data_IF_553977528619
#
_entry.id   IF_553977528619
#
_cell.length_a   1.000
_cell.length_b   1.000
_cell.length_c   1.000
_cell.angle_alpha   90.00
_cell.angle_beta   90.00
_cell.angle_gamma   90.00
#
_symmetry.space_group_name_H-M   'P 1'
#
loop_
_entity.id
_entity.type
_entity.pdbx_description
1 polymer ?
#
# COMPACT_ATOMS: atom_id res chain seq x y z
N UNK A 1 14.78 -12.24 -3.05
CA UNK A 1 14.31 -10.94 -1.61
C UNK A 1 15.27 -11.23 -0.87
N UNK A 2 15.23 -10.48 -0.44
CA UNK A 2 15.99 -10.68 1.31
C UNK A 2 15.99 -9.70 2.45
N UNK A 3 15.36 -9.88 3.78
CA UNK A 3 14.96 -8.22 4.45
C UNK A 3 16.30 -8.48 5.21
N UNK A 4 16.81 -7.39 5.84
CA UNK A 4 17.64 -7.50 7.01
C UNK A 4 16.85 -6.29 8.04
N UNK A 5 16.77 -6.96 9.02
CA UNK A 5 16.57 -6.04 10.21
C UNK A 5 17.72 -5.11 10.84
N UNK A 6 17.70 -4.06 10.78
CA UNK A 6 18.93 -3.00 11.20
C UNK A 6 18.56 -2.67 12.89
N UNK A 7 17.51 -2.46 13.02
CA UNK A 7 17.19 -1.67 14.46
C UNK A 7 15.68 -1.79 14.87
N UNK A 8 15.37 -1.56 16.13
CA UNK A 8 14.30 -1.82 16.95
C UNK A 8 14.42 -0.27 18.13
N UNK A 9 13.38 -0.17 17.85
CA UNK A 9 12.76 1.12 18.66
C UNK A 9 12.87 0.52 20.10
N UNK A 10 13.82 0.89 21.16
CA UNK A 10 13.67 0.52 22.90
C UNK A 10 12.65 0.52 23.05
N UNK A 11 11.56 1.31 23.00
CA UNK A 11 10.38 1.65 23.61
C UNK A 11 9.09 1.93 22.65
N UNK A 12 9.60 1.14 21.64
CA UNK A 12 8.19 0.34 20.95
C UNK A 12 8.25 -0.99 20.39
N UNK A 13 7.50 -1.54 19.16
CA UNK A 13 7.63 -2.78 18.48
C UNK A 13 7.96 -1.83 17.00
N UNK A 14 8.61 -0.52 16.94
CA UNK A 14 9.15 0.34 15.24
C UNK A 14 10.31 -0.19 15.32
N UNK A 15 10.33 -0.60 13.83
CA UNK A 15 11.96 -1.36 13.33
C UNK A 15 12.30 -0.57 12.19
N UNK A 16 13.38 -0.74 12.12
CA UNK A 16 14.22 -0.04 10.38
C UNK A 16 14.81 -1.16 10.26
N UNK A 17 14.69 -1.52 8.59
CA UNK A 17 15.05 -2.92 7.94
C UNK A 17 15.70 -1.90 6.48
N UNK A 18 16.11 -2.98 5.67
CA UNK A 18 15.97 -2.73 4.06
C UNK A 18 15.97 -4.19 3.83
N UNK A 19 15.23 -4.11 2.54
CA UNK A 19 14.29 -4.86 1.70
C UNK A 19 15.42 -5.52 -0.05
N UNK A 20 16.55 -5.85 -0.27
CA UNK A 20 16.75 -6.34 -1.46
C UNK A 20 16.02 -6.95 -2.48
N UNK A 21 15.33 -6.00 -3.65
CA UNK A 21 14.86 -6.85 -4.63
C UNK A 21 15.81 -6.40 -6.28
N UNK A 22 15.87 -7.71 -6.86
CA UNK A 22 16.22 -7.26 -8.44
C UNK A 22 16.66 -6.18 -9.02
N UNK A 23 15.32 -5.20 -8.33
CA UNK A 23 15.45 -3.86 -9.17
C UNK A 23 15.57 -2.98 -8.41
N UNK A 24 16.03 -3.09 -6.89
CA UNK A 24 16.64 -1.82 -5.60
C UNK A 24 16.53 -2.66 -4.64
N UNK A 25 16.55 -1.32 -3.59
CA UNK A 25 16.85 -1.27 -2.61
C UNK A 25 15.73 -0.94 -1.82
N UNK A 26 15.09 -1.10 -0.85
CA UNK A 26 14.08 -0.79 -0.34
C UNK A 26 14.40 -0.54 1.24
N UNK A 27 14.19 0.93 1.82
CA UNK A 27 14.67 1.04 3.19
C UNK A 27 13.50 1.48 4.29
N UNK A 28 13.15 0.13 5.24
CA UNK A 28 11.64 0.48 5.58
C UNK A 28 11.88 1.01 7.19
N UNK A 29 10.86 1.75 7.73
CA UNK A 29 9.59 1.74 7.45
C UNK A 29 9.27 2.83 6.05
N UNK A 30 7.97 2.33 4.93
CA UNK A 30 8.40 2.72 3.67
C UNK A 30 6.73 2.65 3.53
N UNK A 31 6.46 3.93 2.72
CA UNK A 31 4.77 4.25 1.72
C UNK A 31 5.05 3.87 0.52
N UNK A 32 4.32 2.87 -0.07
CA UNK A 32 3.95 2.73 -1.15
C UNK A 32 3.31 3.51 -2.41
N UNK A 33 3.31 4.70 -3.14
CA UNK A 33 2.54 5.33 -4.46
C UNK A 33 2.05 4.34 -5.06
N UNK A 34 0.57 4.46 -5.06
CA UNK A 34 -0.37 3.52 -6.08
C UNK A 34 -0.34 3.65 -7.01
N UNK A 35 -0.16 3.15 -7.77
CA UNK A 35 -0.06 3.04 -9.37
C UNK A 35 -0.99 1.94 -9.76
N UNK A 36 -2.20 1.92 -9.67
CA UNK A 36 -3.19 1.45 -9.90
C UNK A 36 -3.40 0.96 -11.39
N UNK A 37 -3.02 1.46 -12.45
CA UNK A 37 -3.07 0.80 -14.17
C UNK A 37 -1.79 1.45 -14.71
N UNK A 38 -0.72 0.96 -13.69
CA UNK A 38 0.62 1.12 -13.90
C UNK A 38 1.23 2.71 -13.94
N UNK A 39 0.55 3.30 -13.33
CA UNK A 39 0.55 4.92 -13.45
C UNK A 39 -0.07 5.34 -12.03
N UNK A 40 1.18 6.29 -11.13
CA UNK A 40 0.44 6.75 -10.17
C UNK A 40 0.17 7.98 -11.14
N UNK A 41 -1.54 8.14 -10.29
CA UNK A 41 -2.46 9.45 -10.83
C UNK A 41 -1.57 11.23 -10.88
N UNK A 42 -1.89 11.29 -11.67
CA UNK A 42 -1.18 12.69 -12.18
C UNK A 42 0.43 13.25 -11.67
N UNK A 43 1.58 11.79 -11.73
CA UNK A 43 2.89 12.06 -11.43
C UNK A 43 3.39 11.18 -13.09
N UNK A 44 4.47 12.03 -13.23
CA UNK A 44 5.49 11.32 -14.00
C UNK A 44 6.32 10.15 -13.34
N UNK A 45 7.30 9.34 -13.96
CA UNK A 45 8.06 8.65 -13.68
C UNK A 45 9.08 9.16 -12.97
N UNK A 46 9.60 10.01 -13.71
CA UNK A 46 10.83 10.91 -13.18
C UNK A 46 10.84 11.65 -12.10
N UNK A 47 9.27 12.61 -12.17
CA UNK A 47 9.30 12.86 -10.61
C UNK A 47 9.13 12.30 -9.43
N UNK A 48 8.40 11.03 -9.45
CA UNK A 48 8.09 9.59 -8.53
C UNK A 48 9.41 9.52 -8.29
N UNK A 49 10.33 9.10 -9.09
CA UNK A 49 11.55 8.60 -8.84
C UNK A 49 12.87 9.57 -8.30
N UNK A 50 12.90 11.32 -8.79
CA UNK A 50 14.29 11.79 -8.61
C UNK A 50 13.72 13.54 -7.62
N UNK A 51 11.95 13.43 -7.56
CA UNK A 51 11.35 14.15 -6.46
C UNK A 51 10.83 13.77 -5.72
N UNK A 52 9.89 12.89 -5.32
CA UNK A 52 8.73 12.17 -4.52
C UNK A 52 9.99 10.96 -4.21
N UNK A 53 11.19 10.55 -5.00
CA UNK A 53 12.04 9.44 -3.95
C UNK A 53 11.45 8.03 -3.52
N UNK A 54 10.05 8.18 -4.88
CA UNK A 54 9.76 6.67 -4.15
C UNK A 54 11.14 5.44 -4.47
N UNK A 55 10.92 4.16 -3.43
CA UNK A 55 11.59 3.60 -3.78
C UNK A 55 10.94 1.94 -3.99
N UNK A 56 9.53 2.28 -4.33
CA UNK A 56 8.94 1.16 -4.62
C UNK A 56 7.19 1.67 -4.84
N UNK A 57 6.48 1.23 -5.95
CA UNK A 57 5.42 1.46 -5.99
C UNK A 57 4.36 0.24 -6.08
N UNK A 58 3.08 0.43 -5.88
CA UNK A 58 1.95 -0.87 -5.69
C UNK A 58 1.78 -0.65 -7.38
N UNK A 59 1.08 -1.84 -8.28
CA UNK A 59 0.39 -1.84 -8.93
C UNK A 59 -1.14 -2.59 -8.58
N UNK A 60 -2.27 -2.64 -9.62
CA UNK A 60 -3.04 -3.44 -9.26
C UNK A 60 -3.80 -4.72 -9.95
N UNK A 61 -3.32 -5.92 -9.32
CA UNK A 61 -3.69 -7.06 -10.27
C UNK A 61 -4.81 -6.85 -11.11
N UNK A 62 -6.16 -6.75 -10.90
CA UNK A 62 -7.69 -6.83 -11.08
C UNK A 62 -7.16 -5.37 -12.17
N UNK A 63 -7.28 -4.48 -11.84
CA UNK A 63 -6.92 -3.30 -13.28
C UNK A 63 -6.03 -3.58 -14.24
N UNK A 64 -4.87 -4.24 -14.15
CA UNK A 64 -3.70 -4.56 -14.80
C UNK A 64 -4.30 -5.65 -16.32
N UNK A 65 -4.89 -6.88 -15.13
CA UNK A 65 -5.54 -8.15 -15.69
C UNK A 65 -6.50 -7.30 -17.14
N UNK A 66 -7.40 -6.32 -16.54
CA UNK A 66 -8.65 -6.35 -17.47
C UNK A 66 -8.18 -4.92 -18.45
N UNK A 67 -7.27 -4.24 -18.06
CA UNK A 67 -6.58 -2.97 -18.87
C UNK A 67 -5.00 -2.85 -18.57
N UNK A 68 -4.38 -3.09 -19.25
CA UNK A 68 -4.27 -3.22 -20.96
C UNK A 68 -4.48 -4.57 -21.32
N UNK A 69 -4.47 -5.08 -20.23
CA UNK A 69 -4.29 -6.50 -20.37
C UNK A 69 -3.19 -8.18 -20.67
N UNK A 70 -3.22 -8.40 -19.76
CA UNK A 70 -2.03 -9.77 -20.07
C UNK A 70 -1.34 -9.60 -21.54
N UNK A 71 -1.96 -10.12 -22.45
CA UNK A 71 -1.47 -9.86 -24.00
C UNK A 71 -0.22 -8.74 -24.01
N UNK A 72 -1.20 -7.27 -23.41
CA UNK A 72 0.03 -6.29 -23.70
C UNK A 72 1.08 -6.11 -23.01
N UNK A 73 1.00 -6.80 -21.57
CA UNK A 73 1.92 -6.81 -20.66
C UNK A 73 2.40 -7.82 -20.90
N UNK A 74 2.37 -9.16 -21.42
CA UNK A 74 3.80 -9.78 -21.86
C UNK A 74 4.11 -9.47 -23.11
N UNK A 75 3.92 -8.80 -23.87
CA UNK A 75 4.75 -8.37 -25.32
C UNK A 75 5.50 -7.03 -24.72
N UNK A 76 5.04 -6.38 -23.18
CA UNK A 76 5.83 -4.87 -23.19
C UNK A 76 7.08 -5.32 -22.37
N UNK A 77 7.14 -6.86 -21.94
CA UNK A 77 8.00 -7.11 -20.81
C UNK A 77 7.86 -6.75 -19.61
N UNK A 78 6.32 -6.49 -19.58
CA UNK A 78 5.69 -6.74 -17.83
C UNK A 78 5.90 -5.35 -17.16
N UNK A 79 5.06 -4.94 -16.43
CA UNK A 79 4.90 -3.70 -15.78
C UNK A 79 6.28 -2.56 -16.06
N UNK A 80 7.84 -3.21 -15.33
CA UNK A 80 8.96 -2.34 -15.77
C UNK A 80 8.72 -1.61 -17.49
N UNK A 81 8.42 -2.90 -18.20
CA UNK A 81 9.00 -2.61 -19.80
C UNK A 81 7.48 -1.99 -20.10
N UNK A 82 6.37 -2.14 -19.90
CA UNK A 82 5.11 -1.46 -19.84
C UNK A 82 5.08 0.13 -19.30
N UNK A 83 5.72 0.40 -18.05
CA UNK A 83 5.22 2.19 -17.40
C UNK A 83 6.86 2.67 -17.67
N UNK A 84 7.79 2.15 -17.55
CA UNK A 84 9.55 2.10 -18.09
C UNK A 84 9.52 2.91 -16.18
N UNK A 85 9.00 1.83 -15.30
CA UNK A 85 9.46 2.20 -14.00
C UNK A 85 10.55 1.43 -13.65
N UNK A 86 11.56 1.70 -13.00
CA UNK A 86 12.82 0.66 -12.95
C UNK A 86 13.22 0.66 -11.84
N UNK A 87 12.59 0.85 -10.82
CA UNK A 87 12.79 0.59 -8.92
C UNK A 87 11.64 -0.73 -8.84
N UNK A 88 11.53 -1.21 -8.00
CA UNK A 88 10.69 -2.27 -7.16
C UNK A 88 9.01 -2.09 -7.58
N UNK A 89 8.54 -3.10 -7.69
CA UNK A 89 7.01 -3.07 -7.88
C UNK A 89 6.58 -4.27 -6.99
N UNK A 90 5.37 -4.00 -5.97
CA UNK A 90 4.63 -4.81 -5.49
C UNK A 90 3.06 -4.68 -6.35
N UNK A 91 2.67 -6.04 -6.41
CA UNK A 91 1.58 -6.25 -6.75
C UNK A 91 0.19 -6.47 -5.89
N UNK A 92 -1.17 -6.02 -5.61
CA UNK A 92 -1.81 -6.86 -4.80
C UNK A 92 -2.36 -7.88 -4.92
N UNK A 93 -3.35 -9.03 -4.64
CA UNK A 93 -3.79 -9.99 -4.93
C UNK A 93 -4.98 -10.16 -5.84
N UNK A 94 -5.66 -8.80 -6.23
CA UNK A 94 -7.23 -8.56 -6.94
C UNK A 94 -8.32 -9.05 -6.12
N UNK A 95 -8.13 -9.59 -5.53
CA UNK A 95 -9.27 -9.98 -4.11
C UNK A 95 -9.83 -9.09 -3.77
N UNK A 96 -9.32 -7.74 -3.35
CA UNK A 96 -10.12 -6.32 -2.81
C UNK A 96 -10.82 -5.62 -4.06
N UNK A 97 -10.58 -5.31 -4.76
CA UNK A 97 -11.28 -4.81 -6.81
C UNK A 97 -11.84 -5.69 -6.76
N UNK A 98 -11.95 -7.20 -6.74
CA UNK A 98 -13.27 -7.89 -7.25
C UNK A 98 -14.08 -7.72 -6.35
N UNK A 99 -13.84 -7.65 -4.65
CA UNK A 99 -14.71 -7.70 -3.84
C UNK A 99 -15.21 -6.28 -3.99
N UNK A 100 -14.56 -4.62 -3.97
CA UNK A 100 -15.52 -3.94 -3.76
C UNK A 100 -16.17 -3.08 -5.40
N UNK A 101 -15.23 -3.50 -6.47
CA UNK A 101 -15.92 -2.98 -7.86
C UNK A 101 -16.65 -3.51 -8.84
N UNK A 102 -16.68 -5.29 -7.93
CA UNK A 102 -17.55 -5.81 -8.71
C UNK A 102 -18.96 -5.90 -8.66
N UNK A 103 -19.80 -5.74 -9.48
CA UNK A 103 -21.40 -5.18 -8.88
C UNK A 103 -22.03 -6.77 -8.81
N UNK A 104 -21.45 -7.98 -9.44
CA UNK A 104 -22.23 -9.22 -9.21
C UNK A 104 -20.80 -10.65 -9.21
N UNK A 105 -20.52 -10.75 -8.24
CA UNK A 105 -19.62 -12.03 -7.70
C UNK A 105 -20.52 -13.22 -7.03
N UNK A 106 -19.10 -14.22 -8.01
CA UNK A 106 -19.99 -15.67 -6.89
C UNK A 106 -18.88 -15.82 -6.71
N UNK A 107 -18.41 -16.47 -5.17
CA UNK A 107 -17.37 -16.57 -4.43
C UNK A 107 -17.74 -18.61 -4.16
N UNK A 108 -16.51 -19.58 -4.53
CA UNK A 108 -16.81 -20.61 -4.60
C UNK A 108 -15.38 -20.92 -3.80
N UNK A 109 -15.36 -22.55 -3.95
CA UNK A 109 -13.59 -23.29 -2.74
C UNK A 109 -12.71 -22.87 -4.70
N UNK A 110 -13.30 -23.29 -5.49
CA UNK A 110 -12.39 -23.04 -6.62
C UNK A 110 -11.81 -22.12 -7.05
N UNK A 111 -12.53 -20.53 -6.97
CA UNK A 111 -12.49 -19.26 -6.95
C UNK A 111 -13.52 -18.38 -6.84
N UNK A 112 -13.32 -17.19 -7.65
CA UNK A 112 -14.29 -16.21 -7.98
C UNK A 112 -14.49 -15.67 -9.22
N UNK A 113 -15.75 -15.98 -9.59
CA UNK A 113 -16.35 -15.18 -10.59
C UNK A 113 -17.24 -13.57 -10.60
N UNK A 114 -16.86 -13.21 -11.84
CA UNK A 114 -16.96 -11.55 -11.39
C UNK A 114 -17.37 -10.94 -12.70
N UNK A 115 -18.09 -10.02 -12.51
CA UNK A 115 -18.30 -9.23 -13.92
C UNK A 115 -17.29 -7.72 -13.68
N UNK A 116 -16.53 -7.50 -14.99
CA UNK A 116 -15.79 -6.32 -15.24
C UNK A 116 -17.07 -4.94 -15.41
N UNK A 117 -16.43 -4.20 -13.99
CA UNK A 117 -16.98 -3.26 -13.70
C UNK A 117 -16.55 -2.42 -15.47
N UNK A 118 -15.55 -2.05 -16.42
CA UNK A 118 -15.77 -2.04 -17.81
C UNK A 118 -16.55 -1.53 -18.57
N UNK A 119 -16.88 -3.07 -19.04
CA UNK A 119 -17.81 -4.18 -20.15
C UNK A 119 -18.71 -4.71 -20.09
N UNK A 120 -18.46 -5.16 -18.55
CA UNK A 120 -19.71 -6.03 -18.20
C UNK A 120 -19.13 -7.90 -18.69
N UNK A 121 -18.44 -7.99 -19.37
CA UNK A 121 -17.39 -9.31 -19.23
C UNK A 121 -17.41 -10.41 -18.50
N UNK A 122 -17.44 -11.42 -18.18
CA UNK A 122 -17.64 -12.34 -17.26
C UNK A 122 -15.65 -13.01 -17.16
N UNK A 123 -15.58 -12.74 -15.97
CA UNK A 123 -14.34 -13.43 -15.00
C UNK A 123 -14.27 -14.36 -14.47
N UNK A 124 -12.70 -14.88 -14.14
CA UNK A 124 -12.71 -16.01 -12.76
C UNK A 124 -11.26 -15.66 -12.49
N UNK A 125 -11.30 -15.09 -11.46
CA UNK A 125 -10.16 -15.58 -10.68
C UNK A 125 -10.01 -16.71 -9.63
N UNK A 126 -9.10 -17.63 -10.07
CA UNK A 126 -8.72 -18.80 -8.63
C UNK A 126 -7.29 -18.34 -8.25
N UNK A 127 -6.98 -19.30 -7.07
CA UNK A 127 -5.58 -18.60 -6.72
C UNK A 127 -4.65 -19.26 -7.42
N UNK A 128 -4.60 -20.16 -8.59
CA UNK A 128 -3.55 -20.67 -9.67
C UNK A 128 -3.63 -19.31 -10.68
N UNK A 129 -4.62 -19.04 -11.20
CA UNK A 129 -4.69 -18.31 -12.09
C UNK A 129 -4.32 -16.36 -11.93
N UNK A 130 -4.30 -16.29 -10.97
CA UNK A 130 -4.13 -15.13 -9.66
C UNK A 130 -2.60 -15.27 -9.55
N UNK A 131 -1.78 -16.06 -9.49
CA UNK A 131 -0.22 -16.49 -9.58
C UNK A 131 -0.01 -16.32 -10.74
N UNK A 132 -0.04 -16.90 -11.91
CA UNK A 132 -0.06 -16.59 -13.39
C UNK A 132 -0.24 -15.29 -13.89
N UNK A 133 -1.11 -14.49 -13.26
CA UNK A 133 -1.49 -13.22 -14.02
C UNK A 133 -0.11 -12.35 -13.07
N UNK A 134 -0.14 -12.31 -12.14
CA UNK A 134 0.85 -11.79 -11.55
C UNK A 134 2.23 -11.96 -11.85
N UNK A 135 3.07 -13.37 -12.43
CA UNK A 135 4.03 -13.73 -12.96
C UNK A 135 4.38 -12.84 -14.15
N UNK A 136 3.04 -12.54 -15.19
CA UNK A 136 2.89 -11.71 -16.55
C UNK A 136 2.96 -10.42 -15.99
N UNK A 137 2.38 -9.67 -15.33
CA UNK A 137 2.71 -8.55 -15.15
C UNK A 137 4.13 -8.30 -14.01
N UNK A 138 5.09 -9.28 -13.31
CA UNK A 138 6.22 -9.11 -13.04
C UNK A 138 6.51 -8.14 -12.45
N UNK A 139 5.91 -7.93 -11.37
CA UNK A 139 6.32 -7.36 -10.40
C UNK A 139 7.45 -7.76 -9.15
N UNK A 140 8.29 -7.36 -8.99
CA UNK A 140 9.38 -8.45 -7.76
C UNK A 140 8.68 -8.43 -6.22
N UNK A 141 7.57 -8.04 -5.78
CA UNK A 141 6.38 -8.87 -4.52
C UNK A 141 5.11 -8.90 -5.22
N UNK A 142 4.53 -10.44 -4.75
CA UNK A 142 3.45 -10.65 -5.53
C UNK A 142 2.85 -11.23 -4.19
N UNK A 143 1.38 -10.97 -4.25
CA UNK A 143 0.53 -11.24 -3.07
C UNK A 143 -0.39 -12.70 -3.65
N UNK A 144 -0.74 -13.40 -2.44
CA UNK A 144 -1.52 -14.75 -2.59
C UNK A 144 -3.04 -14.13 -2.56
N UNK A 145 -3.91 -14.81 -3.62
CA UNK A 145 -5.21 -14.34 -3.51
C UNK A 145 -5.72 -14.83 -2.32
N UNK A 146 -6.81 -14.17 -1.50
CA UNK A 146 -7.65 -13.88 -0.20
C UNK A 146 -9.24 -13.09 -0.81
N UNK A 147 -9.66 -13.70 0.63
CA UNK A 147 -11.15 -13.16 0.63
C UNK A 147 -11.20 -11.93 1.49
N UNK A 148 -11.07 -11.35 0.83
CA UNK A 148 -11.23 -9.70 2.09
C UNK A 148 -12.83 -10.06 2.57
N UNK A 149 -12.76 -9.53 3.53
CA UNK A 149 -14.54 -9.81 4.62
C UNK A 149 -14.91 -8.24 4.40
N UNK A 150 -16.34 -8.19 4.46
CA UNK A 150 -16.84 -6.69 4.91
C UNK A 150 -16.36 -6.63 6.44
N UNK A 151 -16.78 -5.30 6.78
CA UNK A 151 -16.77 -4.85 7.93
C UNK A 151 -18.36 -3.88 7.92
N UNK A 152 -18.97 -4.13 8.83
CA UNK A 152 -19.02 -4.97 10.12
C UNK A 152 -19.11 -6.74 9.47
N UNK A 153 -18.64 -8.12 10.20
CA UNK A 153 -18.82 -8.97 9.87
C UNK A 153 -19.20 -10.03 10.66
N UNK A 154 -19.89 -11.00 10.67
CA UNK A 154 -20.18 -12.40 11.88
C UNK A 154 -19.12 -12.92 12.07
N UNK A 155 -18.88 -13.46 13.25
CA UNK A 155 -18.34 -14.42 13.49
C UNK A 155 -18.29 -15.55 12.51
N UNK A 156 -18.94 -16.12 12.07
CA UNK A 156 -19.19 -17.61 11.37
C UNK A 156 -18.96 -17.18 9.58
N UNK A 157 -19.23 -15.84 9.49
CA UNK A 157 -18.70 -15.92 7.94
C UNK A 157 -17.15 -15.37 7.89
N UNK A 158 -16.73 -14.76 8.85
CA UNK A 158 -15.15 -14.84 8.98
C UNK A 158 -14.32 -15.84 9.12
N UNK A 159 -14.79 -16.45 10.35
CA UNK A 159 -14.17 -17.74 10.29
C UNK A 159 -13.96 -18.64 9.07
N UNK A 160 -15.69 -18.74 8.15
CA UNK A 160 -15.73 -19.84 7.07
C UNK A 160 -14.93 -19.36 5.86
N UNK A 161 -14.38 -17.93 6.10
CA UNK A 161 -13.80 -17.35 4.96
C UNK A 161 -12.28 -16.91 4.92
N UNK A 162 -12.02 -17.24 6.25
CA UNK A 162 -10.82 -17.33 7.10
C UNK A 162 -10.08 -18.43 6.32
N UNK A 163 -11.42 -19.56 6.76
CA UNK A 163 -10.63 -20.86 6.39
C UNK A 163 -10.62 -21.49 4.52
N UNK A 164 -11.27 -20.64 4.04
CA UNK A 164 -11.26 -20.33 2.22
C UNK A 164 -9.87 -20.03 2.03
N UNK A 165 -9.62 -19.06 2.70
CA UNK A 165 -8.27 -17.85 2.62
C UNK A 165 -6.96 -18.82 2.71
N UNK A 166 -7.35 -19.51 3.70
CA UNK A 166 -5.75 -20.37 3.62
C UNK A 166 -5.82 -22.02 2.72
N UNK A 167 -7.25 -22.25 2.67
CA UNK A 167 -6.90 -23.47 1.52
C UNK A 167 -6.72 -22.62 0.09
N UNK A 168 -6.93 -21.76 -0.50
CA UNK A 168 -6.33 -20.72 -1.46
C UNK A 168 -5.30 -20.47 -1.20
N UNK A 169 -4.45 -20.29 0.13
CA UNK A 169 -2.89 -20.03 0.20
C UNK A 169 -2.51 -21.14 -0.17
N UNK A 170 -2.42 -22.13 0.03
CA UNK A 170 -2.06 -23.38 -0.21
C UNK A 170 -1.71 -24.13 -1.91
N UNK A 171 -2.66 -23.52 -2.42
CA UNK A 171 -2.86 -23.46 -3.80
C UNK A 171 -2.20 -22.13 -4.30
N UNK A 172 -2.25 -21.34 -3.95
CA UNK A 172 -0.86 -20.10 -4.74
C UNK A 172 0.33 -20.42 -4.25
N UNK A 173 0.61 -21.35 -3.12
CA UNK A 173 1.90 -21.63 -2.69
C UNK A 173 2.43 -22.37 -3.39
N UNK A 174 1.64 -23.70 -4.24
CA UNK A 174 1.58 -24.96 -5.01
C UNK A 174 1.87 -24.26 -6.00
N UNK A 175 1.08 -22.97 -6.79
CA UNK A 175 1.40 -22.66 -8.23
C UNK A 175 2.52 -22.19 -8.40
N UNK A 176 2.83 -21.37 -7.18
CA UNK A 176 4.07 -19.80 -7.58
C UNK A 176 5.44 -21.38 -7.25
N UNK A 177 5.44 -21.79 -6.30
CA UNK A 177 6.58 -22.79 -6.29
C UNK A 177 6.89 -23.81 -7.63
N UNK A 178 5.78 -24.27 -8.21
CA UNK A 178 5.64 -24.58 -9.94
C UNK A 178 5.76 -23.77 -11.01
N UNK A 179 5.69 -23.24 -10.42
CA UNK A 179 6.23 -21.80 -11.86
C UNK A 179 7.43 -20.38 -11.77
N UNK A 180 7.98 -20.67 -12.94
CA UNK A 180 9.32 -19.42 -13.09
C UNK A 180 8.95 -18.02 -13.65
N UNK A 181 9.79 -17.16 -12.62
CA UNK A 181 9.78 -15.72 -13.31
C UNK A 181 9.71 -15.25 -14.59
N UNK A 182 9.26 -14.99 -15.35
CA UNK A 182 8.97 -14.76 -16.87
C UNK A 182 9.85 -13.62 -17.55
N UNK A 183 10.42 -12.46 -16.63
CA UNK A 183 11.05 -11.58 -17.35
C UNK A 183 13.02 -11.46 -16.42
N UNK A 184 13.33 -12.79 -15.89
CA UNK A 184 14.50 -12.84 -15.61
C UNK A 184 14.98 -12.27 -14.53
N UNK A 185 13.94 -11.79 -13.45
CA UNK A 185 13.86 -11.45 -12.41
C UNK A 185 13.33 -12.09 -10.95
N UNK A 186 13.52 -12.27 -9.72
CA UNK A 186 12.81 -12.98 -8.71
C UNK A 186 11.75 -12.48 -8.50
N UNK A 187 10.95 -13.07 -7.90
CA UNK A 187 9.60 -12.47 -7.65
C UNK A 187 9.46 -13.03 -6.17
N UNK A 188 9.42 -12.12 -4.52
CA UNK A 188 9.25 -12.49 -3.50
C UNK A 188 7.42 -12.88 -4.03
N UNK A 189 7.03 -13.68 -2.85
CA UNK A 189 5.61 -14.16 -2.70
C UNK A 189 5.16 -13.71 -0.97
N UNK A 190 4.19 -12.71 -0.84
CA UNK A 190 3.48 -12.46 0.38
C UNK A 190 2.39 -12.89 0.85
N UNK A 191 2.07 -14.02 1.76
CA UNK A 191 0.56 -14.56 2.01
C UNK A 191 -0.23 -13.21 3.06
N UNK A 192 -1.17 -13.40 2.66
CA UNK A 192 -1.98 -12.30 3.43
C UNK A 192 -2.76 -12.69 4.71
N UNK A 193 -2.86 -12.53 5.73
CA UNK A 193 -3.40 -12.33 6.99
C UNK A 193 -4.78 -11.95 7.16
N UNK A 194 -6.09 -12.72 7.16
CA UNK A 194 -7.11 -12.28 7.00
C UNK A 194 -8.07 -12.84 8.64
N UNK A 195 -8.81 -12.52 8.73
CA UNK A 195 -9.77 -12.79 10.02
C UNK A 195 -10.52 -11.58 11.03
N UNK A 196 -11.08 -10.84 9.83
CA UNK A 196 -11.70 -9.20 10.59
C UNK A 196 -11.15 -8.97 11.58
N UNK A 197 -12.25 -8.37 12.75
CA UNK A 197 -11.54 -7.76 13.95
C UNK A 197 -11.77 -8.56 15.14
N UNK A 198 -11.33 -9.89 14.95
CA UNK A 198 -11.87 -11.37 15.75
C UNK A 198 -10.28 -12.15 16.31
N UNK A 199 -10.38 -11.51 17.53
CA UNK A 199 -8.70 -11.63 18.05
C UNK A 199 -8.09 -13.09 17.67
N UNK A 200 -9.20 -14.03 17.81
CA UNK A 200 -8.55 -15.70 17.64
C UNK A 200 -8.76 -15.76 16.37
N UNK A 201 -9.36 -15.50 15.24
CA UNK A 201 -9.25 -15.74 13.85
C UNK A 201 -7.85 -14.97 13.53
N UNK A 202 -7.60 -13.83 14.16
CA UNK A 202 -6.30 -13.21 13.30
C UNK A 202 -4.90 -13.86 13.99
N UNK A 203 -5.20 -14.63 15.03
CA UNK A 203 -4.26 -15.28 15.86
C UNK A 203 -4.17 -16.82 14.76
N UNK A 204 -5.18 -17.64 14.42
CA UNK A 204 -5.11 -18.71 14.17
C UNK A 204 -4.72 -18.17 12.32
N UNK A 205 -4.86 -16.94 12.03
CA UNK A 205 -3.94 -17.00 10.44
C UNK A 205 -2.72 -16.47 10.57
N UNK A 206 -2.57 -15.49 11.73
CA UNK A 206 -1.20 -14.85 11.69
C UNK A 206 0.32 -16.42 12.13
N UNK A 207 -0.49 -17.46 12.57
CA UNK A 207 0.09 -18.38 13.00
C UNK A 207 0.26 -19.73 12.21
N UNK A 208 -1.07 -19.39 11.14
CA UNK A 208 -0.62 -20.30 9.90
C UNK A 208 0.23 -19.79 8.89
N UNK A 209 0.04 -18.25 8.56
CA UNK A 209 0.90 -17.66 7.63
C UNK A 209 2.41 -17.72 7.86
N UNK A 210 3.16 -17.62 9.17
CA UNK A 210 4.12 -17.52 9.79
C UNK A 210 4.62 -18.91 9.60
N UNK A 211 4.38 -19.96 9.73
CA UNK A 211 4.46 -21.37 9.34
C UNK A 211 4.87 -21.66 8.32
N UNK A 212 4.54 -20.90 6.88
CA UNK A 212 4.79 -21.15 5.12
C UNK A 212 6.17 -20.59 5.50
N UNK A 213 6.75 -19.69 5.90
CA UNK A 213 8.26 -19.34 6.35
C UNK A 213 8.52 -18.55 4.72
N UNK A 214 7.53 -17.90 4.32
CA UNK A 214 7.60 -17.28 3.18
C UNK A 214 8.15 -15.63 3.17
N UNK A 215 8.52 -15.71 2.00
CA UNK A 215 9.92 -13.94 2.07
C UNK A 215 9.17 -12.76 2.71
N UNK A 216 7.71 -12.67 3.14
CA UNK A 216 7.51 -11.74 3.73
C UNK A 216 5.99 -12.07 4.20
N UNK A 217 5.52 -10.59 5.32
CA UNK A 217 3.61 -10.87 5.49
C UNK A 217 2.91 -10.02 5.11
N UNK A 218 1.73 -10.38 4.81
CA UNK A 218 0.71 -9.39 4.82
C UNK A 218 -0.48 -9.39 5.80
N UNK A 219 -1.06 -8.35 6.16
CA UNK A 219 -1.96 -8.27 7.07
C UNK A 219 -3.20 -7.64 6.33
N UNK A 220 -4.03 -8.30 5.25
CA UNK A 220 -5.27 -7.62 5.04
C UNK A 220 -6.58 -7.61 5.34
N UNK A 221 -7.32 -7.12 5.12
CA UNK A 221 -9.33 -7.21 5.73
C UNK A 221 -9.00 -6.14 7.34
N UNK A 222 -8.56 -5.29 7.25
CA UNK A 222 -8.43 -4.02 8.06
C UNK A 222 -8.80 -2.67 7.23
N UNK A 223 -8.47 -1.38 8.22
CA UNK A 223 -8.82 -0.36 7.36
C UNK A 223 -10.50 -0.95 5.67
N UNK A 224 -11.20 -1.38 6.44
CA UNK A 224 -12.58 -1.25 5.93
C UNK A 224 -13.41 -1.18 6.05
N UNK A 225 -13.87 -0.10 7.65
CA UNK A 225 -14.65 0.78 8.06
C UNK A 225 -14.84 0.10 9.95
N UNK A 226 -14.03 -0.37 10.20
CA UNK A 226 -13.46 -0.66 11.49
C UNK A 226 -12.95 0.73 12.47
N UNK A 227 -13.64 0.80 13.58
CA UNK A 227 -12.66 2.09 14.72
C UNK A 227 -10.63 1.37 14.27
N UNK A 228 -10.62 2.97 14.71
CA UNK A 228 -9.00 2.65 14.37
C UNK A 228 -8.31 2.05 15.72
N UNK A 229 -8.67 2.18 17.11
CA UNK A 229 -9.05 1.28 17.71
C UNK A 229 -8.73 -0.20 17.64
N UNK A 230 -9.92 -0.83 16.63
CA UNK A 230 -10.05 -2.23 16.79
C UNK A 230 -8.55 -2.27 15.82
N UNK A 231 -8.68 -1.84 14.69
CA UNK A 231 -7.87 -1.88 13.74
C UNK A 231 -6.16 -2.09 14.28
N UNK A 232 -5.42 -0.96 15.22
CA UNK A 232 -4.35 -1.12 15.65
C UNK A 232 -4.51 -2.11 16.93
N UNK A 233 -5.22 -2.71 17.93
CA UNK A 233 -5.38 -3.97 18.49
C UNK A 233 -5.03 -5.46 17.82
N UNK A 234 -5.44 -5.30 16.51
CA UNK A 234 -5.37 -6.58 15.65
C UNK A 234 -4.15 -6.68 14.69
N UNK A 235 -3.80 -5.53 14.68
CA UNK A 235 -2.08 -5.02 14.40
C UNK A 235 -1.06 -5.47 14.81
N UNK A 236 -1.42 -5.19 16.92
CA UNK A 236 -0.49 -5.68 17.40
C UNK A 236 -0.25 -6.54 17.79
N UNK A 237 -1.64 -7.28 17.95
CA UNK A 237 -1.58 -8.84 18.19
C UNK A 237 -1.06 -9.64 16.94
N UNK A 238 -1.07 -9.36 15.56
CA UNK A 238 -0.45 -10.16 14.45
C UNK A 238 0.81 -9.52 14.59
N UNK A 239 1.56 -8.42 14.87
CA UNK A 239 2.59 -8.45 14.80
C UNK A 239 3.52 -9.29 16.08
N UNK A 240 3.09 -9.59 16.72
CA UNK A 240 3.91 -9.98 18.08
C UNK A 240 4.13 -11.80 17.98
N UNK A 241 2.87 -12.02 16.31
CA UNK A 241 3.31 -13.58 16.30
C UNK A 241 4.05 -14.04 14.85
N UNK A 242 4.31 -12.72 13.86
CA UNK A 242 5.20 -12.53 13.04
C UNK A 242 6.30 -13.10 13.16
N UNK A 243 7.28 -13.28 12.46
CA UNK A 243 8.45 -13.34 12.35
C UNK A 243 9.39 -12.09 12.31
N UNK A 244 10.52 -12.41 13.06
CA UNK A 244 11.55 -10.77 13.26
C UNK A 244 12.47 -10.72 11.89
N UNK A 245 12.44 -11.73 11.36
CA UNK A 245 13.46 -11.48 10.07
C UNK A 245 12.37 -11.49 8.83
N UNK A 246 11.33 -11.08 8.68
CA UNK A 246 10.55 -11.07 7.63
C UNK A 246 9.97 -9.65 7.36
N UNK A 247 9.84 -9.15 6.88
CA UNK A 247 8.66 -7.67 6.19
C UNK A 247 7.84 -7.41 6.99
N UNK A 248 6.97 -6.81 7.06
CA UNK A 248 5.20 -7.13 7.50
C UNK A 248 4.48 -5.90 6.82
N UNK A 249 3.89 -6.01 5.79
CA UNK A 249 2.82 -5.16 5.09
C UNK A 249 1.43 -4.90 5.90
N UNK A 250 1.42 -4.20 5.89
CA UNK A 250 -0.44 -3.46 6.48
C UNK A 250 -0.82 -2.68 5.25
N UNK A 251 -1.88 -3.30 4.67
CA UNK A 251 -2.45 -3.26 3.24
C UNK A 251 -3.48 -1.89 3.50
N UNK A 252 -3.37 -1.47 2.52
CA UNK A 252 -4.76 -0.54 2.52
C UNK A 252 -4.54 1.05 3.58
N UNK A 253 -3.59 0.92 4.33
CA UNK A 253 -3.95 1.68 5.49
C UNK A 253 -2.52 2.73 5.12
N UNK A 254 -2.76 3.77 5.21
CA UNK A 254 -4.07 4.75 5.43
C UNK A 254 -3.29 6.27 5.98
N UNK A 255 -4.53 6.87 6.74
CA UNK A 255 -3.93 8.67 7.39
C UNK A 255 -2.55 8.48 7.99
N UNK A 256 -1.84 9.65 7.70
CA UNK A 256 -0.48 9.85 8.37
C UNK A 256 -0.28 9.36 10.14
N UNK A 257 -1.65 9.33 10.56
CA UNK A 257 -1.44 9.11 11.91
C UNK A 257 -1.80 7.70 12.11
N UNK A 258 -2.33 6.69 11.41
CA UNK A 258 -2.18 5.60 11.16
C UNK A 258 -1.32 4.79 10.74
N UNK A 259 -0.07 5.59 10.09
CA UNK A 259 1.19 5.03 9.38
C UNK A 259 1.46 4.94 10.90
N UNK A 260 1.96 6.37 11.30
CA UNK A 260 2.82 6.55 12.27
C UNK A 260 2.40 5.64 13.57
N UNK A 261 1.31 4.84 14.03
CA UNK A 261 0.46 4.03 15.02
C UNK A 261 0.44 2.74 14.18
N UNK A 262 0.80 2.25 13.23
CA UNK A 262 1.41 0.91 12.20
C UNK A 262 2.81 1.15 12.62
N UNK A 263 3.65 1.84 12.25
CA UNK A 263 5.32 2.06 12.49
C UNK A 263 5.23 1.18 14.10
N UNK A 264 4.71 1.94 14.92
CA UNK A 264 5.01 1.73 16.87
C UNK A 264 4.31 0.58 17.11
N UNK A 265 3.87 -0.09 16.27
CA UNK A 265 3.21 -1.78 16.42
C UNK A 265 4.06 -2.97 15.44
N UNK A 266 5.22 -2.53 14.43
CA UNK A 266 6.55 -3.02 13.75
C UNK A 266 5.91 -3.77 12.81
N UNK A 267 5.01 -2.37 12.36
CA UNK A 267 4.74 -2.30 10.19
C UNK A 267 5.77 -2.04 9.54
N UNK A 268 6.09 -2.84 8.52
CA UNK A 268 7.81 -2.49 7.45
C UNK A 268 6.95 -1.20 6.38
N UNK A 269 5.77 -1.99 6.08
CA UNK A 269 5.14 -1.40 4.59
C UNK A 269 4.00 -0.96 4.76
N UNK A 270 3.70 -0.10 3.74
CA UNK A 270 1.99 0.60 3.49
C UNK A 270 1.70 0.81 2.44
N UNK A 271 0.79 0.90 1.90
CA UNK A 271 -0.12 1.27 1.12
C UNK A 271 -1.34 2.16 1.10
N UNK A 272 -1.51 3.47 0.45
CA UNK A 272 -3.20 3.84 0.60
C UNK A 272 -2.86 4.72 -0.66
N UNK A 273 -4.51 4.88 -1.64
CA UNK A 273 -5.03 5.38 -2.50
C UNK A 273 -5.08 7.38 -1.53
N UNK A 274 -5.08 7.56 -0.18
CA UNK A 274 -5.40 8.64 0.07
C UNK A 274 -4.77 9.71 -0.21
N UNK A 275 -2.98 10.17 -0.38
CA UNK A 275 -2.52 10.65 -0.84
C UNK A 275 -2.82 11.92 -2.01
N UNK A 276 -2.97 10.60 -3.29
CA UNK A 276 -3.17 10.79 -4.63
C UNK A 276 -4.77 11.55 -4.85
N UNK A 277 -5.86 10.51 -3.88
CA UNK A 277 -7.25 11.05 -4.59
C UNK A 277 -7.73 12.10 -3.42
N UNK A 278 -7.20 12.02 -2.71
CA UNK A 278 -7.27 13.62 -1.29
C UNK A 278 -6.57 15.09 -2.03
N UNK A 279 -5.26 14.72 -2.82
CA UNK A 279 -4.92 15.66 -3.52
C UNK A 279 -5.65 16.15 -4.66
N UNK A 280 -6.28 15.07 -5.38
CA UNK A 280 -7.15 15.43 -6.63
C UNK A 280 -8.46 16.51 -5.94
N UNK A 281 -8.35 16.38 -4.89
CA UNK A 281 -9.74 17.06 -4.51
C UNK A 281 -9.68 18.28 -3.37
N UNK A 282 -8.40 18.63 -3.41
CA UNK A 282 -7.49 20.07 -2.90
C UNK A 282 -7.49 19.82 -1.12
N UNK A 283 -7.57 18.39 -0.75
CA UNK A 283 -6.72 17.92 0.63
C UNK A 283 -4.84 17.71 0.28
N UNK A 284 -4.21 18.70 1.11
CA UNK A 284 -3.00 18.61 1.27
C UNK A 284 -2.76 18.16 2.80
N UNK A 285 -1.61 16.99 2.72
CA UNK A 285 -1.40 17.04 4.10
C UNK A 285 0.30 17.75 3.96
N UNK A 286 0.78 18.08 5.25
CA UNK A 286 1.68 19.22 5.37
C UNK A 286 2.34 18.39 6.70
N UNK A 287 3.56 19.03 7.00
CA UNK A 287 4.26 19.17 8.45
C UNK A 287 3.24 19.76 9.45
N UNK A 288 2.44 20.47 9.20
CA UNK A 288 1.95 21.23 9.97
C UNK A 288 0.50 21.00 10.21
N UNK A 289 -0.15 20.13 9.71
CA UNK A 289 -1.28 19.42 9.57
C UNK A 289 -2.05 19.46 8.26
N UNK A 290 -3.13 18.94 8.02
CA UNK A 290 -4.45 19.25 6.97
C UNK A 290 -4.31 20.26 6.54
N UNK A 291 -4.36 20.65 5.04
CA UNK A 291 -4.80 22.00 4.64
C UNK A 291 -6.26 21.68 3.58
N UNK A 292 -7.13 22.09 3.44
CA UNK A 292 -8.19 22.66 2.01
C UNK A 292 -7.67 23.61 1.41
N UNK A 293 -7.13 23.44 0.56
CA UNK A 293 -6.42 24.42 0.22
C UNK A 293 -7.86 25.56 -0.73
N UNK A 294 -8.89 24.70 -1.02
CA UNK A 294 -9.97 25.40 -1.72
C UNK A 294 -10.74 26.87 -0.67
N UNK A 295 -9.95 26.61 0.59
CA UNK A 295 -10.49 27.61 1.58
C UNK A 295 -10.14 29.34 1.38
N UNK A 296 -11.12 29.80 1.37
CA UNK A 296 -10.87 31.66 1.15
C UNK A 296 -9.62 32.19 2.11
N UNK A 297 -9.68 31.63 2.39
CA UNK A 297 -8.27 32.24 3.54
C UNK A 297 -7.12 31.74 2.63
N UNK A 298 -6.81 31.00 1.94
CA UNK A 298 -5.20 30.67 0.94
C UNK A 298 -5.36 31.48 0.34
N UNK A 299 -6.50 32.42 -0.34
CA UNK A 299 -6.45 33.15 -1.45
C UNK A 299 -5.20 34.51 -1.30
N UNK A 300 -4.59 34.50 -0.35
CA UNK A 300 -3.85 35.68 0.00
C UNK A 300 -2.11 35.34 0.45
N UNK A 301 -2.52 34.17 0.55
CA UNK A 301 -1.15 33.36 1.21
C UNK A 301 -0.26 32.67 0.58
N UNK A 302 0.99 33.60 0.46
CA UNK A 302 2.01 33.71 -0.35
C UNK A 302 2.85 32.88 0.30
N UNK A 303 3.04 32.19 1.27
CA UNK A 303 3.70 31.67 1.49
C UNK A 303 3.90 30.03 0.90
N UNK A 304 5.14 29.19 1.07
CA UNK A 304 5.24 27.92 0.62
C UNK A 304 3.64 26.80 1.14
N UNK A 305 3.75 26.20 0.07
CA UNK A 305 2.96 25.14 0.22
C UNK A 305 3.24 24.33 1.90
N UNK A 306 3.91 23.54 1.83
CA UNK A 306 4.76 23.24 3.09
C UNK A 306 5.88 23.98 3.16
N UNK A 307 6.17 24.71 4.37
CA UNK A 307 7.53 25.49 4.76
C UNK A 307 8.95 24.41 4.74
N UNK A 308 8.47 23.13 5.74
CA UNK A 308 9.59 22.01 6.10
C UNK A 308 9.66 21.32 4.62
N UNK A 309 9.07 21.33 3.88
CA UNK A 309 9.33 20.17 2.87
C UNK A 309 10.38 20.87 1.91
N UNK A 310 11.41 20.12 1.23
CA UNK A 310 11.90 20.05 0.75
C UNK A 310 12.14 19.54 -1.00
N UNK A 311 10.68 19.40 -1.30
CA UNK A 311 10.55 19.30 -2.33
C UNK A 311 9.92 20.85 -3.62
N UNK A 312 10.97 20.13 -5.01
CA UNK A 312 10.82 21.48 -5.63
C UNK A 312 9.27 22.07 -5.14
N UNK A 313 8.20 21.76 -5.52
CA UNK A 313 6.65 21.93 -5.79
C UNK A 313 6.22 23.01 -4.62
N UNK A 314 6.81 22.76 -3.94
CA UNK A 314 6.17 23.22 -2.16
C UNK A 314 7.13 24.44 -2.14
N UNK A 315 8.58 24.37 -2.36
CA UNK A 315 9.35 25.50 -2.85
C UNK A 315 9.12 26.43 -3.79
N UNK A 316 8.61 26.40 -4.58
CA UNK A 316 8.11 27.36 -5.80
C UNK A 316 6.99 27.75 -5.75
N UNK A 317 5.88 26.96 -5.10
CA UNK A 317 4.21 27.28 -5.54
C UNK A 317 4.02 27.97 -4.19
N UNK A 318 3.39 28.82 -4.11
CA UNK A 318 2.25 29.61 -2.51
C UNK A 318 0.95 28.83 -2.54
N UNK A 319 0.83 28.73 -1.67
CA UNK A 319 -0.49 28.51 -0.99
C UNK A 319 -2.01 29.41 -1.96
N UNK A 320 -1.77 30.57 -2.45
CA UNK A 320 -2.47 30.90 -3.34
C UNK A 320 -2.67 30.50 -4.83
N UNK A 321 -1.37 30.71 -4.90
CA UNK A 321 -1.39 30.11 -6.43
C UNK A 321 -2.17 28.58 -6.69
N UNK A 322 -1.70 27.57 -5.81
CA UNK A 322 -2.56 26.41 -5.94
C UNK A 322 -3.81 26.61 -5.50
N UNK A 323 -4.22 27.57 -4.74
CA UNK A 323 -5.55 27.46 -4.63
C UNK A 323 -6.41 27.98 -6.10
N UNK A 324 -5.69 29.14 -6.46
CA UNK A 324 -6.45 29.24 -8.14
C UNK A 324 -6.63 28.51 -8.83
N UNK A 325 -5.05 27.32 -8.97
CA UNK A 325 -5.06 26.27 -9.72
C UNK A 325 -6.75 25.62 -9.71
N UNK A 326 -6.64 25.32 -8.09
CA UNK A 326 -8.30 24.59 -7.94
C UNK A 326 -9.67 25.15 -8.03
N UNK A 327 -9.36 26.66 -7.95
CA UNK A 327 -10.33 27.07 -8.26
C UNK A 327 -11.09 27.00 -9.57
N UNK A 328 -9.55 27.11 -10.54
CA UNK A 328 -10.32 27.28 -12.08
C UNK A 328 -10.15 25.72 -12.84
N UNK A 329 -9.92 25.30 -12.20
CA UNK A 329 -10.02 23.99 -12.38
C UNK A 329 -8.50 22.98 -13.17
N UNK A 330 -7.63 23.66 -12.63
CA UNK A 330 -6.66 23.64 -13.69
C UNK A 330 -6.05 22.11 -13.23
N UNK A 331 -5.62 21.26 -14.86
CA UNK A 331 -5.02 20.14 -14.03
C UNK A 331 -3.60 20.08 -13.53
N UNK A 332 -2.85 21.36 -13.63
CA UNK A 332 -1.76 21.58 -13.04
C UNK A 332 -1.53 21.22 -11.88
N UNK A 333 -2.95 22.19 -11.16
CA UNK A 333 -3.39 22.13 -9.58
C UNK A 333 -3.36 20.93 -8.92
N UNK A 334 -4.02 19.78 -9.92
CA UNK A 334 -3.89 18.17 -8.84
C UNK A 334 -2.83 17.78 -9.00
N UNK A 335 -1.73 18.10 -10.21
CA UNK A 335 -0.54 17.43 -10.45
C UNK A 335 0.28 18.02 -9.20
N UNK A 336 0.39 19.28 -8.62
CA UNK A 336 1.61 20.03 -7.55
C UNK A 336 0.79 19.83 -6.16
N UNK A 337 -0.48 18.95 -5.92
CA UNK A 337 -0.84 18.62 -5.20
C UNK A 337 -0.49 17.15 -4.58
N UNK A 338 -0.55 16.17 -5.53
CA UNK A 338 -0.25 14.92 -5.93
C UNK A 338 1.35 14.69 -5.16
N UNK A 339 1.95 15.43 -5.76
CA UNK A 339 3.50 15.96 -5.22
C UNK A 339 3.58 16.39 -4.28
N UNK A 340 3.26 17.01 -3.67
CA UNK A 340 2.93 17.66 -2.47
C UNK A 340 2.81 16.34 -1.35
N UNK A 341 1.52 15.46 -1.39
CA UNK A 341 1.38 14.97 -0.66
C UNK A 341 1.97 13.39 -0.91
N UNK A 342 2.37 13.32 -1.86
CA UNK A 342 3.19 11.98 -1.81
C UNK A 342 4.56 11.93 -1.32
N UNK A 343 5.36 13.26 -1.36
CA UNK A 343 6.36 13.90 -0.76
C UNK A 343 6.40 13.78 0.80
N UNK A 344 4.82 14.17 1.28
CA UNK A 344 5.04 14.77 2.57
C UNK A 344 4.84 12.59 3.32
N UNK A 345 4.15 11.82 2.34
CA UNK A 345 3.94 10.43 2.90
C UNK A 345 5.48 9.76 2.97
N UNK A 346 6.28 10.28 2.02
CA UNK A 346 7.54 9.68 1.47
C UNK A 346 8.59 10.36 2.65
N UNK A 347 8.32 11.58 3.28
CA UNK A 347 9.15 12.35 4.34
C UNK A 347 8.81 11.67 5.57
N UNK A 348 7.17 12.09 5.76
CA UNK A 348 6.99 11.01 7.19
C UNK A 348 7.62 9.75 7.72
N UNK A 349 7.44 8.52 6.31
CA UNK A 349 8.30 7.59 7.09
C UNK A 349 9.93 7.54 7.25
N UNK A 350 9.95 8.64 6.34
CA UNK A 350 11.65 8.66 6.69
C UNK A 350 11.99 9.55 7.76
N UNK A 351 11.33 10.15 8.23
CA UNK A 351 11.87 10.71 9.49
C UNK A 351 10.98 9.39 10.55
N UNK A 352 10.13 9.13 10.29
CA UNK A 352 9.80 7.83 11.47
C UNK A 352 11.41 7.03 11.56
N UNK A 353 11.97 6.12 10.06
CA UNK A 353 13.13 5.77 10.38
C UNK A 353 14.23 6.35 10.81
N UNK A 354 14.28 7.56 10.58
CA UNK A 354 15.44 8.08 11.40
C UNK A 354 15.56 7.96 12.72
N UNK A 355 13.99 8.33 13.79
CA UNK A 355 14.27 8.13 14.69
C UNK A 355 14.65 7.11 15.44
N UNK A 356 13.56 5.96 15.03
CA UNK A 356 13.99 4.96 15.05
C UNK A 356 15.78 4.27 15.14
N UNK A 357 16.58 5.04 14.22
CA UNK A 357 17.61 4.65 14.26
C UNK A 357 18.13 5.07 15.54
N UNK A 358 17.88 6.48 15.85
CA UNK A 358 18.60 6.88 17.03
C UNK A 358 17.68 6.55 17.79
N UNK A 359 16.61 5.87 18.52
CA UNK A 359 16.29 5.35 19.55
C UNK A 359 15.24 6.40 20.25
N UNK A 360 14.68 7.58 19.25
CA UNK A 360 13.96 8.35 19.74
C UNK A 360 11.93 8.69 18.87
N UNK A 361 12.55 7.38 18.77
CA UNK A 361 10.95 7.46 17.87
C UNK A 361 9.36 7.72 18.24
N UNK A 362 9.52 6.72 19.72
CA UNK A 362 8.33 7.60 20.58
C UNK A 362 8.14 8.37 21.12
N UNK A 363 9.17 9.46 21.79
CA UNK A 363 8.47 11.03 21.79
C UNK A 363 8.22 11.39 20.77
N UNK A 364 8.97 11.31 19.35
CA UNK A 364 8.69 12.32 18.27
C UNK A 364 7.88 11.79 17.57
N UNK A 365 7.14 10.73 17.53
CA UNK A 365 6.02 10.25 17.44
C UNK A 365 4.07 10.60 17.69
N UNK A 366 4.67 10.83 18.95
CA UNK A 366 3.62 11.17 19.87
C UNK A 366 3.20 12.58 19.73
N UNK A 367 4.58 13.74 19.40
CA UNK A 367 4.49 14.98 18.52
C UNK A 367 3.61 14.91 17.44
N UNK A 368 4.21 14.33 16.49
CA UNK A 368 3.96 14.28 15.23
C UNK A 368 2.62 13.30 14.79
N UNK A 369 1.98 13.14 15.64
CA UNK A 369 0.86 12.59 15.33
C UNK A 369 -0.25 13.95 15.75
N UNK A 370 0.21 14.53 16.58
CA UNK A 370 -1.09 15.73 16.55
C UNK A 370 -0.48 16.78 15.93
N UNK A 371 0.15 16.92 15.12
CA UNK A 371 0.58 18.27 14.16
C UNK A 371 -0.27 17.53 12.92
N UNK A 372 0.24 15.83 12.70
CA UNK A 372 -0.56 15.45 11.58
C UNK A 372 -2.29 15.57 11.38
N UNK A 373 -2.70 14.96 12.83
CA UNK A 373 -3.96 15.58 12.40
C UNK A 373 -4.96 16.83 12.74
N UNK A 374 -3.94 17.66 12.80
CA UNK A 374 -4.40 18.88 12.82
C UNK A 374 -5.22 19.50 11.27
N UNK A 375 -6.44 19.99 11.38
CA UNK A 375 -6.51 20.33 10.38
C UNK A 375 -6.73 21.92 10.57
N UNK A 376 -5.60 22.68 9.95
CA UNK A 376 -5.62 24.17 9.59
C UNK A 376 -6.98 24.57 9.01
#
# INVERSE_FOLDING_TARGET
MTFQLLHTDPNSQARAGQIQTDHGTIQTPIFMPVGTAATVKTVHQHELRDDIRAQICLGNTYHLYLRPGLEVMRAAGGIHGFNGWQGPVLTDSGGFQVYSLAHRRKIKEEGVTFQSHIDGSKHTFTPENVMDIQRIIGADIIMAFDECTPYPCDFKYAEKSLGLTHRWLERCIERFDNTEPIYGHKQAFFPIIQGSTYPDLRRISAETIAAHGREGNAIGGLSVGEPAEEMYAMTELVTEILPKDKPRYLMGVGTPENILEGIARGIDMFDCVLPTRNARHGMLYTSEGIINIRNKKWQTDFSPIDPASTVHTSRTHSRAYLRHLFVCNEILGMQLATLQNLSFYLWLVGEARTHILDGTFLPWKNEMVKKVSRRQ
#
